data_IF_896783301418
#
_entry.id   IF_896783301418
#
_cell.length_a   1.000
_cell.length_b   1.000
_cell.length_c   1.000
_cell.angle_alpha   90.00
_cell.angle_beta   90.00
_cell.angle_gamma   90.00
#
_symmetry.space_group_name_H-M   'P 1'
#
loop_
_entity.id
_entity.type
_entity.pdbx_description
1 polymer ?
#
# COMPACT_ATOMS: atom_id res chain seq x y z
N UNK A 1 -5.19 -3.28 -8.13
CA UNK A 1 -4.57 -4.18 -7.61
C UNK A 1 -3.86 -3.60 -6.61
N UNK A 2 -3.97 -3.48 -5.41
CA UNK A 2 -3.58 -2.60 -4.40
C UNK A 2 -1.99 -2.76 -4.33
N UNK A 3 -1.10 -1.77 -3.91
CA UNK A 3 0.78 -1.59 -3.65
C UNK A 3 1.02 -2.67 -3.14
N UNK A 4 1.76 -3.26 -2.67
CA UNK A 4 2.30 -3.88 -2.26
C UNK A 4 4.03 -3.14 -1.15
N UNK A 5 2.92 -2.78 -0.48
CA UNK A 5 3.49 -1.90 0.79
C UNK A 5 4.72 -2.96 1.15
N UNK A 6 5.87 -2.17 1.90
CA UNK A 6 6.96 -3.03 3.03
C UNK A 6 6.41 -2.40 4.25
N UNK A 7 6.29 -3.18 5.17
CA UNK A 7 5.95 -2.62 6.45
C UNK A 7 7.40 -2.43 6.90
N UNK A 8 7.37 -1.14 8.15
CA UNK A 8 8.58 -0.64 8.53
C UNK A 8 8.95 -1.82 9.20
N UNK A 9 10.21 -1.31 10.06
CA UNK A 9 10.64 -2.10 11.47
C UNK A 9 10.88 -0.82 12.64
N UNK A 10 10.67 -1.25 14.04
CA UNK A 10 11.03 0.18 14.50
C UNK A 10 12.09 -0.92 16.09
N UNK A 11 13.08 -0.17 16.39
CA UNK A 11 13.71 -0.63 18.10
C UNK A 11 13.18 -0.66 18.86
N UNK A 12 13.82 -1.27 19.98
CA UNK A 12 13.30 -1.15 21.56
C UNK A 12 12.96 0.18 21.80
N UNK A 13 12.38 0.74 22.56
CA UNK A 13 12.55 1.89 23.43
C UNK A 13 11.15 1.52 24.48
N UNK A 14 12.00 1.76 26.02
CA UNK A 14 10.91 2.01 26.77
C UNK A 14 10.38 3.42 27.30
N UNK A 15 9.33 3.61 27.48
CA UNK A 15 8.32 4.25 27.46
C UNK A 15 8.27 4.93 29.37
N UNK A 16 9.20 4.33 30.43
CA UNK A 16 9.20 4.21 31.69
C UNK A 16 10.47 5.35 31.53
N UNK A 17 11.46 5.27 30.68
CA UNK A 17 12.83 5.88 30.65
C UNK A 17 12.56 7.70 30.06
N UNK A 18 11.52 7.66 29.81
CA UNK A 18 11.23 9.01 29.10
C UNK A 18 9.63 9.82 29.81
N UNK A 19 8.93 8.44 30.51
CA UNK A 19 7.89 9.07 30.70
C UNK A 19 7.38 9.20 32.63
N UNK A 20 7.23 9.45 33.15
CA UNK A 20 6.52 8.99 34.40
C UNK A 20 4.84 9.30 34.80
N UNK A 21 3.96 8.51 35.09
CA UNK A 21 2.38 9.26 35.67
C UNK A 21 2.35 8.65 37.07
N UNK A 22 1.86 9.76 37.91
CA UNK A 22 1.63 9.73 39.25
C UNK A 22 0.23 9.31 39.86
N UNK A 23 -0.61 9.29 38.38
CA UNK A 23 -1.88 8.65 38.25
C UNK A 23 -2.13 7.38 38.10
N UNK A 24 -1.22 7.09 36.91
CA UNK A 24 -1.65 5.53 36.46
C UNK A 24 0.02 5.00 36.09
N UNK A 25 1.03 4.58 37.15
CA UNK A 25 2.41 4.54 37.33
C UNK A 25 2.81 2.94 36.11
N UNK A 26 1.69 2.07 36.03
CA UNK A 26 2.09 0.80 35.36
C UNK A 26 1.63 1.17 34.09
N UNK A 27 1.38 2.64 33.49
CA UNK A 27 1.06 2.82 31.62
C UNK A 27 2.11 3.29 31.03
N UNK A 28 3.33 3.61 31.63
CA UNK A 28 4.29 3.82 30.60
C UNK A 28 5.06 1.81 30.38
N UNK A 29 5.61 1.32 31.61
CA UNK A 29 5.51 -0.22 31.33
C UNK A 29 4.43 -0.80 30.29
N UNK A 30 3.46 -0.98 30.46
CA UNK A 30 2.42 -1.71 29.41
C UNK A 30 2.82 -0.96 28.34
N UNK A 31 2.76 -0.11 27.98
CA UNK A 31 2.80 0.48 26.64
C UNK A 31 4.56 0.15 26.07
N UNK A 32 5.66 0.23 26.76
CA UNK A 32 6.76 -0.49 26.66
C UNK A 32 6.66 -1.91 26.10
N UNK A 33 5.42 -2.84 27.12
CA UNK A 33 5.68 -4.35 26.29
C UNK A 33 4.65 -4.82 25.37
N UNK A 34 3.92 -3.66 24.95
CA UNK A 34 2.94 -3.59 23.81
C UNK A 34 3.25 -3.45 22.74
N UNK A 35 4.41 -2.19 22.78
CA UNK A 35 5.45 -1.63 22.00
C UNK A 35 6.65 -2.99 21.41
N UNK A 36 6.77 -3.93 21.97
CA UNK A 36 8.06 -4.89 22.26
C UNK A 36 6.80 -5.70 21.15
N UNK A 37 6.07 -6.60 21.54
CA UNK A 37 5.21 -7.24 20.52
C UNK A 37 4.87 -6.86 19.11
N UNK A 38 4.82 -4.75 19.05
CA UNK A 38 4.39 -4.70 17.52
C UNK A 38 5.92 -4.83 17.23
N UNK A 39 7.08 -4.05 18.05
CA UNK A 39 8.65 -4.77 16.96
C UNK A 39 8.57 -6.31 16.62
N UNK A 40 8.32 -7.36 17.44
CA UNK A 40 8.95 -8.15 17.03
C UNK A 40 8.20 -9.26 16.05
N UNK A 41 6.71 -8.91 16.20
CA UNK A 41 6.09 -8.98 14.92
C UNK A 41 6.07 -8.35 13.34
N UNK A 42 6.62 -6.91 13.26
CA UNK A 42 7.10 -6.76 12.59
C UNK A 42 8.49 -6.95 11.53
N UNK A 43 9.87 -7.47 12.75
CA UNK A 43 10.78 -7.91 12.64
C UNK A 43 10.51 -9.12 12.04
N UNK A 44 9.74 -10.20 12.65
CA UNK A 44 9.44 -11.72 11.80
C UNK A 44 8.82 -11.41 10.74
N UNK A 45 8.03 -10.49 10.20
CA UNK A 45 7.24 -10.54 9.43
C UNK A 45 8.20 -9.79 8.20
N UNK A 46 8.99 -9.09 8.66
CA UNK A 46 10.15 -8.26 7.45
C UNK A 46 11.43 -9.64 6.91
N UNK A 47 11.27 -10.60 7.98
CA UNK A 47 12.31 -12.00 7.59
C UNK A 47 11.89 -13.16 7.27
N UNK A 48 10.29 -12.98 7.45
CA UNK A 48 9.69 -14.34 6.37
C UNK A 48 10.19 -13.85 4.82
N UNK A 49 10.19 -15.26 4.32
CA UNK A 49 9.60 -15.17 2.63
C UNK A 49 8.55 -14.22 1.98
N UNK A 50 8.95 -13.78 0.99
CA UNK A 50 7.41 -13.20 0.34
C UNK A 50 6.11 -14.18 0.39
N UNK A 51 6.58 -15.59 0.04
CA UNK A 51 5.42 -16.10 -0.40
C UNK A 51 4.04 -16.48 1.30
N UNK A 52 5.35 -16.01 2.38
CA UNK A 52 4.83 -16.88 3.66
C UNK A 52 4.38 -15.36 4.48
N UNK A 53 4.68 -13.74 3.50
CA UNK A 53 4.75 -12.49 4.51
C UNK A 53 3.09 -12.46 4.70
N UNK A 54 2.06 -12.47 3.47
CA UNK A 54 0.24 -12.96 3.50
C UNK A 54 -0.21 -13.26 4.73
N UNK A 55 0.04 -14.69 5.18
CA UNK A 55 -0.65 -15.44 6.11
C UNK A 55 -0.06 -14.59 7.64
N UNK A 56 1.07 -14.11 7.37
CA UNK A 56 1.72 -13.47 8.69
C UNK A 56 0.98 -11.92 9.20
N UNK A 57 0.12 -11.08 8.01
CA UNK A 57 -0.09 -9.82 8.20
C UNK A 57 -0.96 -9.97 9.33
N UNK A 58 -2.13 -10.49 9.12
CA UNK A 58 -3.20 -10.64 10.48
C UNK A 58 -2.23 -10.98 12.07
N UNK A 59 -0.93 -11.51 12.04
CA UNK A 59 -0.62 -10.96 13.33
C UNK A 59 0.23 -9.93 13.81
N UNK A 60 0.72 -8.99 12.82
CA UNK A 60 0.98 -7.49 12.66
C UNK A 60 -0.12 -7.03 13.27
N UNK A 61 -1.45 -7.24 12.28
CA UNK A 61 -2.52 -5.95 12.89
C UNK A 61 -3.02 -6.43 13.84
N UNK A 62 -3.16 -7.74 14.63
CA UNK A 62 -3.21 -7.88 16.20
C UNK A 62 -2.33 -7.30 16.84
N UNK A 63 -0.80 -7.32 16.63
CA UNK A 63 -0.05 -6.61 17.57
C UNK A 63 -0.32 -5.35 17.47
N UNK A 64 -0.73 -4.75 16.43
CA UNK A 64 -0.53 -2.95 16.32
C UNK A 64 -1.60 -2.38 17.18
N UNK A 65 -3.00 -3.19 16.88
CA UNK A 65 -4.61 -3.09 17.81
C UNK A 65 -4.25 -3.26 18.93
N UNK A 66 -3.17 -4.08 19.56
CA UNK A 66 -2.84 -4.63 20.71
C UNK A 66 -2.24 -2.85 21.64
N UNK A 67 -1.96 -2.97 20.71
CA UNK A 67 -0.77 -1.38 21.48
C UNK A 67 -1.07 0.03 21.02
N UNK A 68 -2.10 0.50 20.00
CA UNK A 68 -2.72 1.54 19.27
C UNK A 68 -3.65 1.87 21.07
N UNK A 69 -4.33 1.41 22.01
CA UNK A 69 -4.93 2.28 22.65
C UNK A 69 -4.05 2.43 23.96
N UNK A 70 -2.82 1.76 24.18
CA UNK A 70 -1.68 2.23 25.54
C UNK A 70 -0.95 3.69 24.66
N UNK A 71 -0.28 3.40 23.19
CA UNK A 71 -0.09 4.50 22.73
C UNK A 71 -1.02 5.97 22.91
N UNK A 72 -2.08 5.75 22.40
CA UNK A 72 -2.61 6.97 22.85
C UNK A 72 -3.55 7.34 23.97
N UNK A 73 -3.29 6.43 25.03
CA UNK A 73 -3.47 6.71 26.50
C UNK A 73 -2.45 7.36 26.94
N UNK A 74 -1.26 7.22 26.45
CA UNK A 74 0.42 8.19 26.44
C UNK A 74 0.09 9.79 25.83
N UNK A 75 -0.61 9.82 24.76
CA UNK A 75 -1.04 11.09 24.28
C UNK A 75 -1.64 11.66 24.76
N UNK A 76 -3.12 11.10 25.79
CA UNK A 76 -3.62 11.85 25.89
C UNK A 76 -3.47 12.09 26.98
N UNK A 77 -2.34 11.50 28.26
CA UNK A 77 -2.19 12.11 29.72
C UNK A 77 -0.76 13.40 29.49
N UNK A 78 -0.03 13.21 28.16
CA UNK A 78 0.81 14.27 27.86
C UNK A 78 -0.02 15.39 26.90
N UNK A 79 -1.32 15.33 26.99
CA UNK A 79 -1.88 16.23 26.10
C UNK A 79 -3.33 15.91 26.74
N UNK A 80 -3.27 16.90 28.08
CA UNK A 80 -5.02 16.49 28.97
C UNK A 80 -5.62 17.20 28.34
N UNK A 81 -7.16 16.91 27.15
CA UNK A 81 -7.71 17.70 26.56
C UNK A 81 -8.92 17.25 27.97
N UNK A 82 -9.60 17.97 28.43
CA UNK A 82 -10.39 17.94 29.56
C UNK A 82 -11.73 17.52 29.19
N UNK A 83 -11.91 16.10 28.65
CA UNK A 83 -13.39 15.45 28.22
C UNK A 83 -13.35 13.84 28.76
N UNK A 84 -12.89 13.60 29.29
CA UNK A 84 -13.23 12.37 30.16
C UNK A 84 -12.75 12.03 31.56
N UNK A 85 -13.90 11.72 32.70
CA UNK A 85 -13.69 11.83 34.20
C UNK A 85 -12.74 11.08 34.71
N UNK A 86 -11.79 9.94 33.70
CA UNK A 86 -10.37 9.41 34.17
C UNK A 86 -9.17 10.51 33.81
N UNK A 87 -8.79 11.34 34.43
CA UNK A 87 -8.05 12.11 33.63
C UNK A 87 -6.09 11.39 34.01
N UNK A 88 -5.70 11.06 33.03
CA UNK A 88 -3.85 10.21 33.03
C UNK A 88 -3.30 12.04 32.91
N UNK A 89 -2.08 11.99 33.73
CA UNK A 89 -1.89 12.51 34.13
C UNK A 89 -0.20 11.64 34.13
N UNK A 90 0.57 12.51 32.46
CA UNK A 90 2.36 12.04 32.42
C UNK A 90 3.24 13.18 32.55
N UNK A 91 3.78 12.76 33.25
CA UNK A 91 4.92 13.91 33.60
C UNK A 91 6.36 13.26 32.30
N UNK A 92 7.05 14.36 31.69
CA UNK A 92 8.20 14.13 30.78
C UNK A 92 9.96 14.01 31.80
N UNK A 93 10.35 13.12 31.98
CA UNK A 93 11.44 12.84 32.44
C UNK A 93 12.49 13.44 31.57
N UNK A 94 12.45 12.88 30.01
CA UNK A 94 13.73 13.03 29.14
C UNK A 94 13.17 12.75 27.60
N UNK A 95 13.00 13.75 26.63
CA UNK A 95 12.68 13.73 24.91
C UNK A 95 12.92 12.33 24.93
N UNK A 96 11.59 11.58 24.32
CA UNK A 96 11.29 10.23 24.18
C UNK A 96 12.33 10.53 22.29
N UNK A 97 13.62 9.19 22.45
CA UNK A 97 14.52 8.63 21.60
C UNK A 97 14.23 7.47 20.97
N UNK A 98 13.03 7.42 19.96
CA UNK A 98 12.47 6.19 19.67
C UNK A 98 13.25 6.20 17.86
N UNK A 99 13.32 4.90 17.47
CA UNK A 99 13.94 4.71 15.83
C UNK A 99 12.70 3.76 15.62
N UNK A 100 12.75 4.57 14.35
CA UNK A 100 12.01 4.34 13.18
C UNK A 100 12.78 3.52 11.70
N UNK A 101 12.57 2.26 11.34
CA UNK A 101 13.12 2.43 9.80
C UNK A 101 11.90 2.37 8.79
N UNK A 102 11.93 3.74 7.94
CA UNK A 102 10.51 4.46 6.93
C UNK A 102 11.03 3.33 5.77
N UNK A 103 9.84 3.32 5.05
CA UNK A 103 9.93 2.19 3.95
C UNK A 103 9.21 3.11 2.42
N UNK A 104 8.52 4.31 2.68
CA UNK A 104 8.29 4.84 1.70
C UNK A 104 9.10 5.97 0.98
N UNK A 105 9.91 6.69 2.00
CA UNK A 105 11.14 7.49 1.49
C UNK A 105 12.34 6.40 0.81
N UNK A 106 12.32 7.24 0.23
CA UNK A 106 13.97 6.67 -1.16
C UNK A 106 15.35 6.37 -0.01
N UNK A 107 15.48 5.10 -0.63
CA UNK A 107 17.15 4.45 -0.22
C UNK A 107 17.91 5.20 -1.08
N UNK A 108 18.77 5.94 -0.46
CA UNK A 108 19.94 7.16 -0.61
C UNK A 108 20.93 5.99 -1.72
N UNK A 109 21.29 4.82 -0.92
CA UNK A 109 22.12 3.46 -1.73
C UNK A 109 21.58 2.22 -2.40
N UNK A 110 21.11 2.11 -3.61
CA UNK A 110 20.60 1.18 -3.71
C UNK A 110 21.42 -0.34 -3.11
N UNK A 111 20.39 -0.92 -2.55
CA UNK A 111 20.80 -2.53 -2.06
C UNK A 111 21.00 -2.67 -0.69
N UNK A 112 21.33 -1.13 -0.36
CA UNK A 112 21.80 -1.11 1.09
C UNK A 112 20.02 -0.69 2.12
N UNK A 113 19.63 -1.18 3.43
CA UNK A 113 18.87 -0.79 4.13
C UNK A 113 19.21 0.84 4.85
N UNK A 114 18.02 1.29 4.54
CA UNK A 114 17.61 2.66 4.92
C UNK A 114 18.33 2.92 6.31
N UNK A 115 19.02 3.73 7.21
CA UNK A 115 19.09 4.01 8.03
C UNK A 115 17.64 4.82 8.51
N UNK A 116 17.66 4.13 10.48
CA UNK A 116 16.60 4.73 10.90
C UNK A 116 16.76 6.03 11.48
N UNK A 117 15.40 6.28 11.40
CA UNK A 117 15.44 7.96 11.42
C UNK A 117 14.58 7.84 12.86
N UNK A 118 15.47 9.13 14.06
CA UNK A 118 15.02 9.38 15.38
C UNK A 118 13.84 9.99 15.57
N UNK A 119 12.85 9.54 16.31
CA UNK A 119 11.23 10.31 16.29
C UNK A 119 11.24 10.75 17.86
N UNK A 120 10.98 11.79 18.32
CA UNK A 120 11.11 12.53 19.48
C UNK A 120 9.91 13.14 19.68
N UNK A 121 8.71 12.69 19.14
CA UNK A 121 7.30 13.09 19.21
C UNK A 121 6.57 12.05 19.88
N UNK A 122 5.87 11.79 20.35
CA UNK A 122 4.28 10.75 20.71
C UNK A 122 3.64 10.68 19.04
N UNK A 123 3.47 12.40 18.74
CA UNK A 123 3.00 12.34 17.50
C UNK A 123 3.25 11.40 16.15
N UNK A 124 4.50 11.19 16.37
CA UNK A 124 5.28 10.71 15.37
C UNK A 124 4.97 9.45 15.76
N UNK A 125 5.11 8.63 16.64
CA UNK A 125 4.97 7.24 16.83
C UNK A 125 4.02 6.88 16.32
N UNK A 126 2.40 7.21 17.06
CA UNK A 126 1.23 7.58 16.85
C UNK A 126 1.16 7.25 15.03
N UNK A 127 1.66 8.26 13.93
CA UNK A 127 1.84 8.21 12.89
C UNK A 127 2.17 7.10 12.08
N UNK A 128 3.37 6.37 12.46
CA UNK A 128 4.37 5.32 12.26
C UNK A 128 3.55 4.24 12.61
N UNK A 129 3.11 4.32 13.68
CA UNK A 129 1.83 3.10 14.04
C UNK A 129 0.86 2.58 13.75
N UNK A 130 0.02 3.82 13.28
CA UNK A 130 -1.25 3.75 12.32
C UNK A 130 -0.92 3.40 11.42
N UNK A 131 0.16 4.08 10.47
CA UNK A 131 0.44 4.27 8.93
C UNK A 131 1.02 2.46 8.80
N UNK A 132 1.57 2.01 9.68
CA UNK A 132 1.61 0.71 9.60
C UNK A 132 0.84 -0.33 9.90
N UNK A 133 -0.68 -0.42 10.83
CA UNK A 133 -1.82 -0.72 10.59
C UNK A 133 -2.53 -0.35 9.01
N UNK A 134 -2.46 0.63 8.60
CA UNK A 134 -3.14 0.78 7.37
C UNK A 134 -2.21 0.25 6.36
N UNK A 135 -1.35 0.44 6.12
CA UNK A 135 -0.12 -0.47 5.56
C UNK A 135 -1.00 -1.76 5.49
N UNK A 136 -0.98 -2.42 6.71
CA UNK A 136 -1.14 -4.58 6.82
C UNK A 136 -2.56 -4.40 6.39
N UNK A 137 -3.69 -3.73 6.29
CA UNK A 137 -4.80 -3.22 6.02
C UNK A 137 -4.90 -3.48 4.09
N UNK A 138 -3.77 -2.75 3.51
CA UNK A 138 -4.01 -3.03 2.21
C UNK A 138 -3.50 -4.20 1.33
N UNK A 139 -2.29 -4.64 2.40
CA UNK A 139 -1.68 -5.93 1.86
C UNK A 139 -2.62 -6.97 1.96
N UNK A 140 -3.82 -6.90 3.37
CA UNK A 140 -4.81 -8.07 3.20
C UNK A 140 -5.59 -7.23 2.01
N UNK A 141 -6.23 -6.18 1.87
CA UNK A 141 -6.72 -5.99 0.52
C UNK A 141 -6.31 -6.90 -0.88
N UNK A 142 -4.69 -6.84 -0.86
CA UNK A 142 -3.89 -7.54 -2.22
C UNK A 142 -3.90 -8.53 -1.56
N UNK A 143 -3.71 -9.32 -0.53
CA UNK A 143 -4.15 -10.86 -0.21
C UNK A 143 -5.41 -11.51 -0.65
N UNK A 144 -6.37 -11.04 0.05
CA UNK A 144 -7.86 -10.96 -0.53
C UNK A 144 -8.34 -10.96 -2.21
N UNK A 145 -7.65 -10.35 -3.20
CA UNK A 145 -7.45 -10.04 -4.19
C UNK A 145 -6.94 -11.13 -5.48
N UNK A 146 -5.80 -11.19 -4.87
CA UNK A 146 -5.06 -12.28 -5.57
C UNK A 146 -5.20 -13.70 -6.12
N UNK A 147 -6.39 -14.55 -5.17
CA UNK A 147 -6.97 -15.82 -6.28
C UNK A 147 -7.47 -15.07 -7.68
N UNK A 148 -7.99 -13.64 -7.79
CA UNK A 148 -8.73 -13.42 -9.26
C UNK A 148 -7.87 -13.44 -10.23
N UNK A 149 -6.41 -13.24 -9.99
CA UNK A 149 -5.65 -13.25 -10.93
C UNK A 149 -4.41 -14.45 -11.00
N UNK A 150 -4.85 -15.37 -10.20
CA UNK A 150 -4.44 -16.37 -10.59
C UNK A 150 -4.77 -17.75 -11.76
N UNK A 151 -3.78 -17.74 -13.03
CA UNK A 151 -4.83 -18.23 -14.13
C UNK A 151 -4.54 -19.51 -14.41
N UNK A 152 -3.82 -20.53 -13.22
CA UNK A 152 -3.46 -21.70 -13.08
C UNK A 152 -3.99 -22.56 -12.35
N UNK A 153 -5.08 -21.95 -11.83
CA UNK A 153 -5.85 -22.39 -10.74
C UNK A 153 -7.18 -22.50 -11.40
N UNK A 154 -8.04 -23.43 -10.69
CA UNK A 154 -9.84 -23.13 -11.08
C UNK A 154 -10.38 -21.86 -10.64
N UNK A 155 -11.16 -21.39 -11.65
CA UNK A 155 -11.57 -20.04 -11.17
C UNK A 155 -12.49 -19.98 -10.46
N UNK A 156 -12.35 -18.92 -9.62
CA UNK A 156 -13.74 -18.42 -8.47
C UNK A 156 -14.61 -18.54 -8.53
N UNK A 157 -16.09 -18.68 -8.04
CA UNK A 157 -17.40 -18.70 -8.64
C UNK A 157 -17.34 -17.36 -8.27
N UNK A 158 -18.73 -17.24 -8.60
CA UNK A 158 -19.43 -15.59 -8.20
C UNK A 158 -19.29 -14.99 -7.16
N UNK A 159 -19.70 -16.02 -5.83
CA UNK A 159 -20.09 -15.59 -4.42
C UNK A 159 -18.36 -15.39 -3.58
N UNK A 160 -17.59 -16.24 -4.03
CA UNK A 160 -16.12 -16.03 -3.67
C UNK A 160 -15.46 -14.67 -4.04
N UNK A 161 -15.95 -14.90 -5.51
CA UNK A 161 -15.33 -13.30 -5.89
C UNK A 161 -15.81 -12.14 -5.56
N UNK A 162 -17.47 -12.32 -5.13
CA UNK A 162 -17.81 -11.56 -4.14
C UNK A 162 -16.91 -11.05 -3.10
N UNK A 163 -17.10 -11.95 -2.27
CA UNK A 163 -16.54 -12.19 -1.01
C UNK A 163 -15.39 -11.30 -0.83
N UNK A 164 -14.44 -11.89 -1.96
CA UNK A 164 -12.75 -11.19 -2.03
C UNK A 164 -12.74 -9.83 -1.79
N UNK A 165 -13.74 -9.62 -3.21
CA UNK A 165 -13.99 -8.17 -3.40
C UNK A 165 -14.47 -7.12 -1.97
N UNK A 166 -15.53 -7.64 -1.70
CA UNK A 166 -16.04 -7.06 -0.83
C UNK A 166 -15.01 -6.92 0.73
N UNK A 167 -14.20 -8.07 0.85
CA UNK A 167 -12.95 -8.08 1.98
C UNK A 167 -12.61 -6.85 1.49
N UNK A 168 -11.78 -6.75 0.16
CA UNK A 168 -10.63 -5.66 0.16
C UNK A 168 -10.96 -4.21 0.18
N UNK A 169 -12.13 -4.07 -0.56
CA UNK A 169 -13.13 -2.61 -0.37
C UNK A 169 -13.10 -2.56 1.32
N UNK A 170 -13.68 -3.36 1.84
CA UNK A 170 -13.73 -2.85 3.36
C UNK A 170 -12.11 -2.35 3.86
N UNK A 171 -10.60 -3.62 3.85
CA UNK A 171 -9.77 -2.97 4.53
C UNK A 171 -9.29 -1.66 3.89
N UNK A 172 -9.74 -1.43 2.34
CA UNK A 172 -9.09 -0.03 1.70
C UNK A 172 -9.68 1.19 2.09
N UNK A 173 -10.99 1.09 2.33
CA UNK A 173 -11.83 2.42 3.43
C UNK A 173 -11.25 2.26 4.12
N UNK A 174 -10.78 1.03 5.35
CA UNK A 174 -10.86 1.25 6.47
C UNK A 174 -9.19 1.83 7.00
N UNK A 175 -8.01 1.91 5.87
CA UNK A 175 -7.06 2.02 5.99
C UNK A 175 -7.14 3.69 5.33
N UNK A 176 -7.58 3.85 4.15
CA UNK A 176 -8.22 5.44 3.52
C UNK A 176 -8.49 5.99 5.12
N UNK A 177 -9.50 5.47 5.99
CA UNK A 177 -9.63 6.48 7.14
C UNK A 177 -8.73 6.95 7.76
N UNK A 178 -8.11 5.75 8.29
CA UNK A 178 -6.53 6.06 9.64
C UNK A 178 -5.77 6.99 8.73
N UNK A 179 -5.56 6.62 7.74
CA UNK A 179 -4.54 8.17 6.92
C UNK A 179 -5.24 9.22 6.36
N UNK A 180 -6.49 9.33 6.63
CA UNK A 180 -7.69 10.85 6.84
C UNK A 180 -6.87 11.05 8.23
N UNK A 181 -7.40 10.07 9.23
CA UNK A 181 -7.31 11.03 10.75
C UNK A 181 -6.05 11.26 10.97
N UNK A 182 -4.77 10.62 10.67
CA UNK A 182 -3.51 10.80 10.57
C UNK A 182 -2.85 12.08 10.33
N UNK A 183 -3.42 11.90 8.67
CA UNK A 183 -2.75 13.27 8.21
C UNK A 183 -3.65 14.69 8.98
N UNK A 184 -4.83 14.56 9.24
CA UNK A 184 -5.46 15.90 9.90
C UNK A 184 -4.93 15.80 11.58
N UNK A 185 -4.20 15.06 12.16
CA UNK A 185 -3.38 14.95 12.73
C UNK A 185 -2.23 15.95 13.12
N UNK A 186 -1.35 15.22 11.61
CA UNK A 186 0.21 15.83 11.62
C UNK A 186 -0.35 17.26 10.75
N UNK A 187 -1.26 17.29 10.49
CA UNK A 187 -1.66 19.31 9.66
C UNK A 187 -1.99 20.16 11.00
N UNK A 188 -2.23 19.50 12.16
CA UNK A 188 -2.45 20.50 13.50
C UNK A 188 -0.64 20.38 14.26
N UNK A 189 0.30 19.81 14.01
CA UNK A 189 1.20 19.25 14.79
C UNK A 189 1.89 20.09 13.93
N UNK A 190 2.75 21.06 15.05
CA UNK A 190 3.86 22.25 14.52
C UNK A 190 5.76 21.40 14.73
N UNK A 191 5.51 20.20 14.86
CA UNK A 191 7.01 19.64 14.36
C UNK A 191 7.12 18.92 13.37
N UNK A 192 7.96 19.47 12.94
CA UNK A 192 8.44 18.95 11.69
C UNK A 192 8.67 17.37 11.63
N UNK A 193 8.28 16.86 10.68
CA UNK A 193 8.43 15.36 10.60
C UNK A 193 9.68 14.60 10.17
N UNK A 194 10.30 14.14 11.16
CA UNK A 194 11.68 13.32 10.89
C UNK A 194 11.82 12.55 9.90
N UNK A 195 10.69 11.99 8.58
CA UNK A 195 10.93 11.99 7.10
C UNK A 195 9.91 11.82 6.55
N UNK A 196 9.91 11.98 4.98
CA UNK A 196 8.23 11.61 4.34
C UNK A 196 7.22 10.98 4.70
N UNK A 197 7.74 9.80 5.09
CA UNK A 197 6.97 8.61 5.23
C UNK A 197 5.75 9.43 5.94
N UNK A 198 6.28 10.27 6.90
CA UNK A 198 4.86 11.04 8.23
C UNK A 198 4.42 12.08 8.02
N UNK A 199 5.18 12.83 6.92
CA UNK A 199 4.98 14.11 6.68
C UNK A 199 3.43 13.75 5.96
N UNK A 200 2.44 15.19 6.66
CA UNK A 200 1.43 15.25 6.47
C UNK A 200 0.50 15.26 4.84
N UNK A 201 1.81 15.76 4.28
CA UNK A 201 1.34 15.50 2.30
C UNK A 201 1.09 14.07 1.87
N UNK A 202 2.35 13.38 2.54
CA UNK A 202 2.20 11.73 2.29
C UNK A 202 1.29 11.01 2.74
N UNK A 203 0.84 11.35 4.30
CA UNK A 203 -0.38 10.75 4.68
C UNK A 203 -1.64 11.09 3.95
N UNK A 204 -1.79 12.00 3.82
CA UNK A 204 -2.86 12.59 2.59
C UNK A 204 -2.78 11.88 1.36
N UNK A 205 -2.12 11.73 1.01
CA UNK A 205 -1.64 10.73 -0.76
C UNK A 205 -1.81 9.84 -0.76
N UNK A 206 -1.38 9.09 0.89
CA UNK A 206 -2.02 7.79 1.04
C UNK A 206 -3.50 7.20 1.36
N UNK A 207 -4.07 8.13 2.32
CA UNK A 207 -5.21 8.29 1.99
C UNK A 207 -6.36 8.18 0.46
N UNK A 208 -5.75 9.38 0.05
CA UNK A 208 -6.27 9.43 -1.93
C UNK A 208 -5.79 7.96 -2.37
N UNK A 209 -4.53 7.38 -2.07
CA UNK A 209 -4.52 6.49 -3.25
C UNK A 209 -5.10 5.20 -2.78
N UNK A 210 -5.67 4.80 -1.38
CA UNK A 210 -6.26 3.81 -0.79
C UNK A 210 -7.87 4.12 -1.32
N UNK A 211 -8.08 5.03 -1.60
CA UNK A 211 -9.60 5.78 -2.07
C UNK A 211 -9.52 5.44 -3.90
N UNK A 212 -8.28 5.68 -4.15
CA UNK A 212 -8.33 5.45 -6.11
C UNK A 212 -8.52 3.61 -6.00
N UNK A 213 -7.80 2.81 -5.45
CA UNK A 213 -7.82 1.31 -5.55
C UNK A 213 -8.91 0.90 -4.86
N UNK A 214 -10.12 1.56 -4.10
CA UNK A 214 -11.03 0.94 -3.13
C UNK A 214 -12.32 1.53 -4.41
N UNK A 215 -12.26 2.63 -5.43
CA UNK A 215 -12.90 2.71 -6.19
C UNK A 215 -13.11 2.13 -7.32
N UNK A 216 -11.79 1.83 -7.86
CA UNK A 216 -11.92 0.83 -8.78
C UNK A 216 -12.43 -0.60 -8.49
N UNK A 217 -12.09 -1.39 -6.87
CA UNK A 217 -12.90 -2.30 -6.68
C UNK A 217 -14.88 -2.63 -7.08
N UNK A 218 -15.27 -1.25 -6.99
CA UNK A 218 -16.56 -1.03 -7.03
C UNK A 218 -16.60 -0.96 -8.51
N UNK A 219 -16.21 -0.85 -9.43
CA UNK A 219 -15.90 -0.87 -10.97
C UNK A 219 -15.63 -2.86 -11.16
N UNK A 220 -14.82 -3.12 -10.69
CA UNK A 220 -14.01 -4.59 -10.84
C UNK A 220 -15.23 -5.69 -10.41
N UNK A 221 -16.00 -5.77 -9.21
CA UNK A 221 -17.34 -6.37 -8.89
C UNK A 221 -18.01 -6.29 -10.13
N UNK A 222 -18.25 -5.91 -10.93
CA UNK A 222 -19.35 -6.06 -12.07
C UNK A 222 -18.73 -5.81 -13.47
N UNK A 223 -17.31 -5.64 -13.86
CA UNK A 223 -16.56 -5.81 -15.03
C UNK A 223 -16.02 -7.46 -14.88
N UNK A 224 -16.72 -7.56 -16.38
CA UNK A 224 -16.96 -9.10 -16.77
C UNK A 224 -15.33 -9.20 -17.02
N UNK A 225 -15.10 -8.21 -18.06
CA UNK A 225 -13.53 -8.00 -19.21
C UNK A 225 -12.67 -8.84 -18.40
N UNK A 226 -12.14 -8.62 -17.89
CA UNK A 226 -10.59 -8.57 -16.95
C UNK A 226 -10.66 -10.35 -16.77
N UNK A 227 -12.09 -10.84 -16.04
CA UNK A 227 -12.25 -12.63 -15.97
C UNK A 227 -12.44 -13.37 -17.27
N UNK A 228 -12.82 -12.57 -18.69
CA UNK A 228 -12.74 -13.18 -19.90
C UNK A 228 -11.28 -13.06 -20.39
N UNK A 229 -10.54 -12.03 -20.04
CA UNK A 229 -8.91 -12.35 -20.60
C UNK A 229 -7.94 -13.43 -19.86
N UNK A 230 -8.50 -13.35 -18.38
CA UNK A 230 -7.52 -14.46 -17.53
C UNK A 230 -8.46 -15.88 -17.86
N UNK A 231 -9.40 -15.96 -18.18
CA UNK A 231 -9.56 -17.32 -18.79
C UNK A 231 -9.12 -17.56 -19.57
N UNK A 232 -9.60 -16.85 -21.17
CA UNK A 232 -8.80 -17.35 -22.60
C UNK A 232 -7.08 -17.67 -22.25
N UNK A 233 -6.59 -17.29 -20.98
CA UNK A 233 -5.16 -17.75 -20.96
C UNK A 233 -4.96 -18.73 -20.10
N UNK A 234 -5.90 -19.59 -19.36
CA UNK A 234 -5.74 -20.55 -18.60
C UNK A 234 -6.34 -21.68 -19.61
N UNK A 235 -4.99 -22.49 -19.29
CA UNK A 235 -4.85 -23.95 -20.16
C UNK A 235 -5.84 -24.92 -19.62
N UNK A 236 -6.38 -24.57 -18.75
CA UNK A 236 -7.12 -25.56 -17.78
C UNK A 236 -8.79 -25.46 -18.21
N UNK A 237 -8.93 -24.23 -18.29
CA UNK A 237 -10.42 -23.75 -18.61
C UNK A 237 -10.95 -24.50 -19.89
N UNK A 238 -11.95 -25.03 -19.80
CA UNK A 238 -12.84 -25.86 -21.29
C UNK A 238 -14.16 -25.43 -20.94
N UNK A 239 -14.63 -24.44 -20.38
CA UNK A 239 -15.76 -24.12 -20.60
C UNK A 239 -16.50 -23.38 -21.62
N UNK A 240 -15.40 -22.62 -22.43
CA UNK A 240 -15.87 -22.21 -23.62
C UNK A 240 -16.15 -23.51 -24.65
N UNK A 241 -16.08 -24.86 -24.58
CA UNK A 241 -16.29 -25.83 -25.25
C UNK A 241 -17.50 -26.35 -25.42
N UNK A 242 -18.14 -26.20 -24.32
CA UNK A 242 -19.64 -26.57 -23.69
C UNK A 242 -20.70 -25.42 -24.04
N UNK A 243 -20.12 -24.00 -23.53
CA UNK A 243 -21.07 -22.31 -23.80
C UNK A 243 -20.09 -21.68 -24.43
N UNK A 244 -20.79 -20.60 -25.38
CA UNK A 244 -19.93 -19.52 -25.40
C UNK A 244 -19.98 -18.31 -24.28
N UNK A 245 -18.72 -17.86 -23.86
CA UNK A 245 -19.28 -16.87 -22.80
C UNK A 245 -20.44 -15.79 -22.93
N UNK A 246 -21.27 -15.94 -22.02
CA UNK A 246 -22.15 -14.26 -21.98
C UNK A 246 -21.75 -13.82 -21.57
N UNK A 247 -21.45 -11.92 -22.02
CA UNK A 247 -21.04 -10.92 -21.62
C UNK A 247 -21.92 -10.33 -20.92
N UNK A 248 -22.36 -10.17 -19.74
CA UNK A 248 -23.45 -9.11 -19.08
C UNK A 248 -22.99 -7.89 -19.47
N UNK A 249 -24.41 -7.16 -19.78
CA UNK A 249 -25.12 -5.66 -20.09
C UNK A 249 -24.36 -4.90 -18.73
N UNK A 250 -22.92 -3.88 -19.04
CA UNK A 250 -22.43 -3.35 -17.78
C UNK A 250 -23.14 -1.31 -17.65
N UNK A 251 -23.13 -1.21 -16.69
CA UNK A 251 -23.53 0.37 -16.51
C UNK A 251 -22.10 0.87 -16.74
N UNK A 252 -22.03 1.26 -18.17
CA UNK A 252 -20.87 1.27 -19.05
C UNK A 252 -20.39 2.88 -18.29
N UNK A 253 -21.68 3.89 -18.72
CA UNK A 253 -21.31 5.74 -18.73
C UNK A 253 -21.03 5.62 -17.01
N UNK A 254 -22.07 4.66 -16.17
CA UNK A 254 -21.27 4.80 -15.06
C UNK A 254 -20.19 4.60 -14.18
N UNK A 255 -19.78 3.34 -14.96
CA UNK A 255 -18.07 2.73 -14.66
C UNK A 255 -16.74 3.26 -15.12
N UNK A 256 -17.16 4.33 -16.10
CA UNK A 256 -16.49 5.11 -16.81
C UNK A 256 -15.71 6.26 -15.98
N UNK A 257 -17.32 6.88 -15.43
CA UNK A 257 -16.74 8.13 -14.44
C UNK A 257 -16.74 7.46 -13.17
N UNK A 258 -16.51 6.11 -12.54
CA UNK A 258 -16.44 5.69 -11.47
C UNK A 258 -14.95 5.74 -11.60
N UNK A 259 -13.99 5.25 -12.54
CA UNK A 259 -12.51 5.22 -13.07
C UNK A 259 -12.33 6.96 -12.97
N UNK A 260 -13.25 7.11 -13.74
CA UNK A 260 -12.31 9.01 -13.82
C UNK A 260 -12.44 9.38 -12.16
N UNK A 261 -13.11 9.42 -11.15
CA UNK A 261 -12.91 9.56 -9.90
C UNK A 261 -11.44 8.96 -9.90
N UNK A 262 -11.41 7.41 -9.74
CA UNK A 262 -10.22 6.97 -9.35
C UNK A 262 -9.06 6.86 -10.25
N UNK A 263 -9.39 8.09 -11.01
CA UNK A 263 -7.98 8.23 -11.57
C UNK A 263 -7.87 10.00 -10.60
N UNK A 264 -8.47 10.47 -10.68
CA UNK A 264 -8.56 12.07 -9.84
C UNK A 264 -8.02 11.84 -8.39
N UNK A 265 -8.17 10.80 -7.94
CA UNK A 265 -7.08 10.58 -6.49
C UNK A 265 -6.34 10.10 -6.47
N UNK A 266 -5.85 8.80 -7.64
CA UNK A 266 -4.48 8.43 -7.92
C UNK A 266 -3.65 10.07 -8.29
N UNK A 267 -4.37 11.03 -8.99
CA UNK A 267 -3.13 12.10 -9.65
C UNK A 267 -3.01 13.19 -7.92
N UNK A 268 -4.05 13.23 -7.17
CA UNK A 268 -4.02 14.13 -5.95
C UNK A 268 -2.85 12.89 -5.23
N UNK A 269 -2.59 11.68 -4.95
CA UNK A 269 -1.73 10.96 -4.57
C UNK A 269 -0.65 11.27 -4.91
N UNK A 270 -0.07 11.39 -6.28
CA UNK A 270 1.04 11.40 -6.68
C UNK A 270 1.53 13.29 -6.81
N UNK A 271 0.72 14.35 -7.25
CA UNK A 271 0.85 15.28 -6.70
C UNK A 271 1.67 15.25 -5.29
N UNK A 272 1.06 14.84 -4.32
CA UNK A 272 1.19 15.12 -3.02
C UNK A 272 1.91 14.41 -2.57
N UNK A 273 2.69 13.00 -3.29
CA UNK A 273 3.82 12.33 -2.90
C UNK A 273 5.06 12.86 -3.44
N UNK A 274 5.16 13.83 -4.62
CA UNK A 274 5.73 14.66 -5.48
C UNK A 274 6.43 15.64 -4.72
N UNK A 275 5.17 16.39 -3.85
CA UNK A 275 5.40 17.55 -2.62
C UNK A 275 6.22 17.30 -1.32
N UNK A 276 5.51 16.13 -1.23
CA UNK A 276 6.49 15.95 0.09
C UNK A 276 7.88 15.60 -0.05
N UNK A 277 8.52 15.27 -1.09
CA UNK A 277 10.17 14.89 -1.26
C UNK A 277 10.90 16.10 -2.30
N UNK A 278 11.75 16.89 -1.52
CA UNK A 278 13.29 17.58 -1.65
C UNK A 278 14.40 16.73 -1.29
N UNK A 279 15.22 16.59 -1.88
CA UNK A 279 16.29 15.88 -1.59
C UNK A 279 16.71 14.76 -0.75
N UNK A 280 17.40 14.47 0.30
CA UNK A 280 17.07 13.22 1.43
C UNK A 280 15.55 12.56 1.37
N UNK A 281 14.68 13.48 1.74
CA UNK A 281 13.19 13.35 1.79
C UNK A 281 12.52 12.84 0.54
N UNK A 282 13.40 12.45 -0.31
CA UNK A 282 12.62 11.72 -2.00
C UNK A 282 11.96 10.51 -1.75
N UNK A 283 10.66 10.70 -2.09
CA UNK A 283 9.85 9.32 -1.87
C UNK A 283 10.05 8.16 -3.36
N UNK A 284 9.67 6.91 -2.73
CA UNK A 284 10.64 6.22 -3.72
C UNK A 284 9.48 5.88 -4.69
N UNK A 285 10.79 5.79 -5.16
CA UNK A 285 10.42 6.03 -7.31
C UNK A 285 9.34 4.73 -7.63
N UNK A 286 9.54 3.64 -6.82
CA UNK A 286 8.14 2.24 -7.46
C UNK A 286 7.04 2.59 -6.89
N UNK A 287 6.95 3.97 -6.00
CA UNK A 287 5.23 3.91 -5.65
C UNK A 287 5.06 5.25 -6.31
N UNK A 288 6.14 6.12 -6.66
CA UNK A 288 5.33 7.34 -7.79
C UNK A 288 4.74 6.96 -8.77
N UNK A 289 6.07 5.96 -9.12
CA UNK A 289 5.41 5.29 -10.73
C UNK A 289 4.35 4.45 -10.47
N UNK A 290 3.71 3.63 -9.36
CA UNK A 290 3.23 3.14 -9.55
C UNK A 290 1.65 3.51 -9.30
N UNK A 291 1.36 5.16 -8.49
CA UNK A 291 0.63 5.89 -8.66
C UNK A 291 0.23 6.33 -9.71
N UNK A 292 1.43 6.77 -10.86
CA UNK A 292 1.47 7.20 -12.06
C UNK A 292 0.65 6.07 -13.02
N UNK A 293 1.09 5.04 -13.09
CA UNK A 293 0.55 3.50 -13.66
C UNK A 293 -0.65 3.39 -13.33
N UNK A 294 -1.52 3.79 -12.43
CA UNK A 294 -2.72 3.38 -11.67
C UNK A 294 -3.38 4.49 -12.29
N UNK A 295 -3.13 5.79 -12.21
CA UNK A 295 -3.74 7.15 -12.69
C UNK A 295 -3.98 6.97 -14.31
N UNK A 296 -3.17 6.41 -14.98
CA UNK A 296 -3.45 5.90 -16.24
C UNK A 296 -4.37 4.87 -16.30
N UNK A 297 -4.04 4.09 -16.04
CA UNK A 297 -5.20 2.73 -15.81
C UNK A 297 -6.21 3.21 -15.72
N UNK A 298 -6.51 3.38 -14.57
CA UNK A 298 -8.04 4.55 -14.36
C UNK A 298 -8.43 4.92 -15.81
N UNK A 299 -7.37 5.87 -15.88
CA UNK A 299 -8.36 6.49 -17.17
C UNK A 299 -8.14 5.53 -18.61
N UNK A 300 -7.52 4.73 -18.38
CA UNK A 300 -7.53 3.81 -19.84
C UNK A 300 -8.79 3.15 -19.42
N UNK A 301 -9.52 2.10 -18.64
CA UNK A 301 -10.57 1.80 -18.49
C UNK A 301 -11.80 2.95 -18.16
N UNK A 302 -11.50 3.98 -18.13
CA UNK A 302 -12.74 4.77 -18.25
C UNK A 302 -13.00 5.07 -19.76
N UNK A 303 -11.79 4.97 -20.22
CA UNK A 303 -12.03 5.21 -21.98
C UNK A 303 -12.53 3.83 -22.43
N UNK A 304 -11.94 2.80 -22.44
CA UNK A 304 -12.91 1.23 -22.30
C UNK A 304 -14.32 1.09 -22.45
N UNK A 305 -14.59 1.86 -20.73
CA UNK A 305 -16.21 2.19 -20.53
C UNK A 305 -16.91 2.65 -22.00
N UNK A 306 -16.34 4.15 -22.22
CA UNK A 306 -16.59 5.11 -22.74
C UNK A 306 -16.76 4.63 -24.85
N UNK A 307 -15.80 3.54 -24.97
CA UNK A 307 -16.21 2.35 -26.09
C UNK A 307 -17.08 1.68 -25.63
N UNK A 308 -17.51 0.84 -24.83
CA UNK A 308 -18.32 -0.26 -24.46
C UNK A 308 -19.65 0.64 -24.95
N UNK A 309 -19.63 2.17 -24.19
CA UNK A 309 -21.32 2.85 -24.08
C UNK A 309 -21.46 3.42 -25.75
N UNK A 310 -20.42 3.29 -26.53
CA UNK A 310 -20.78 3.93 -27.65
C UNK A 310 -20.96 2.55 -28.69
N UNK A 311 -20.77 1.61 -28.11
CA UNK A 311 -20.64 -0.04 -29.16
C UNK A 311 -22.05 -0.47 -28.75
N UNK A 312 -22.55 0.05 -27.99
CA UNK A 312 -24.20 -0.30 -27.36
C UNK A 312 -25.30 0.35 -27.91
N UNK A 313 -24.65 1.68 -28.08
CA UNK A 313 -25.64 2.67 -28.90
C UNK A 313 -25.51 2.27 -30.57
N UNK A 314 -24.62 1.38 -31.30
CA UNK A 314 -24.12 1.49 -32.64
C UNK A 314 -23.34 2.02 -32.99
N UNK A 315 -22.73 2.84 -32.28
CA UNK A 315 -21.21 3.95 -32.76
C UNK A 315 -20.15 2.88 -32.73
N UNK A 316 -19.69 1.73 -33.23
CA UNK A 316 -18.61 0.90 -33.15
C UNK A 316 -17.27 1.90 -33.50
N UNK A 317 -17.32 2.89 -34.77
CA UNK A 317 -16.32 3.69 -35.08
C UNK A 317 -15.84 4.46 -34.19
N UNK A 318 -16.41 5.05 -33.24
CA UNK A 318 -16.10 6.04 -32.34
C UNK A 318 -15.89 4.94 -30.92
N UNK A 319 -16.49 3.80 -30.97
CA UNK A 319 -15.60 3.02 -29.97
C UNK A 319 -14.32 2.40 -29.89
N UNK A 320 -13.87 2.26 -31.13
CA UNK A 320 -12.36 1.50 -31.41
C UNK A 320 -11.67 2.97 -31.20
N UNK A 321 -12.01 4.51 -31.62
CA UNK A 321 -11.61 5.31 -31.33
C UNK A 321 -11.11 5.84 -29.61
N UNK A 322 -12.33 5.63 -28.96
CA UNK A 322 -11.85 5.30 -26.96
C UNK A 322 -11.14 4.66 -26.96
N UNK A 323 -10.96 3.11 -27.59
CA UNK A 323 -10.29 2.22 -27.44
C UNK A 323 -8.49 2.73 -27.59
N UNK A 324 -8.46 3.13 -28.85
CA UNK A 324 -7.19 3.71 -28.98
C UNK A 324 -6.72 4.54 -28.06
N UNK A 325 -7.23 5.70 -27.47
CA UNK A 325 -7.41 6.25 -26.62
C UNK A 325 -6.89 5.79 -25.18
N UNK A 326 -7.77 4.75 -24.44
CA UNK A 326 -7.28 4.10 -23.71
C UNK A 326 -5.65 3.44 -24.11
N UNK A 327 -5.49 3.03 -24.96
CA UNK A 327 -3.97 2.84 -25.08
C UNK A 327 -2.81 3.75 -25.19
N UNK A 328 -3.29 5.17 -25.95
CA UNK A 328 -2.42 5.79 -25.84
C UNK A 328 -2.35 6.59 -24.25
N UNK A 329 -2.81 6.37 -23.73
CA UNK A 329 -3.03 7.09 -22.27
C UNK A 329 -2.24 5.80 -21.30
N UNK A 330 -2.21 4.81 -21.53
CA UNK A 330 -1.39 3.76 -20.79
C UNK A 330 0.36 3.83 -21.74
N UNK A 331 0.63 4.78 -22.72
CA UNK A 331 1.54 4.29 -23.01
C UNK A 331 2.00 2.71 -24.61
N UNK A 332 0.92 2.65 -24.93
CA UNK A 332 0.89 1.15 -26.05
C UNK A 332 0.75 1.94 -27.62
N UNK A 333 1.41 1.25 -28.22
CA UNK A 333 1.00 1.94 -30.06
C UNK A 333 -0.30 1.03 -29.88
N UNK A 334 -1.31 1.49 -30.89
CA UNK A 334 -2.43 0.28 -31.57
C UNK A 334 -1.76 -0.86 -32.13
N UNK A 335 -1.91 -1.72 -32.40
CA UNK A 335 -1.70 -2.72 -33.44
C UNK A 335 -2.09 -2.44 -34.91
N UNK A 336 -3.33 -1.72 -34.70
CA UNK A 336 -4.28 -1.16 -36.32
C UNK A 336 -3.33 0.26 -36.56
N UNK A 337 -2.94 1.07 -35.84
CA UNK A 337 -2.17 2.29 -36.01
C UNK A 337 -0.40 2.29 -36.53
N UNK A 338 -0.34 0.99 -35.97
CA UNK A 338 1.28 1.25 -36.68
C UNK A 338 1.83 -0.28 -37.06
N UNK A 339 2.49 -0.49 -38.84
CA UNK A 339 3.21 -1.14 -38.71
C UNK A 339 4.25 -1.92 -37.60
N UNK A 340 3.69 -2.72 -36.97
CA UNK A 340 4.94 -3.00 -35.37
C UNK A 340 5.75 -4.25 -35.80
N UNK A 341 6.93 -4.04 -35.82
CA UNK A 341 7.84 -5.10 -36.18
C UNK A 341 7.77 -6.14 -34.83
N UNK A 342 8.54 -7.86 -35.34
CA UNK A 342 8.53 -8.41 -34.79
C UNK A 342 9.21 -8.63 -33.53
N UNK A 343 10.07 -7.70 -32.62
CA UNK A 343 10.54 -7.86 -31.81
C UNK A 343 10.09 -7.22 -30.93
N UNK A 344 8.91 -6.36 -30.88
CA UNK A 344 8.19 -5.98 -29.74
C UNK A 344 7.51 -6.36 -28.93
N UNK A 345 7.00 -7.57 -29.79
CA UNK A 345 5.97 -8.88 -29.87
C UNK A 345 6.74 -10.01 -28.97
N UNK A 346 7.85 -10.26 -28.76
CA UNK A 346 9.05 -11.30 -27.97
C UNK A 346 8.95 -10.44 -26.80
N UNK A 347 9.20 -8.84 -26.59
CA UNK A 347 9.36 -8.30 -25.53
C UNK A 347 8.36 -8.19 -24.50
N UNK A 348 7.17 -8.30 -25.22
CA UNK A 348 5.92 -8.07 -25.08
C UNK A 348 5.82 -9.41 -23.83
N UNK A 349 5.09 -10.74 -25.17
CA UNK A 349 5.24 -12.28 -24.42
C UNK A 349 6.21 -12.35 -23.02
N UNK A 350 7.42 -12.15 -22.97
CA UNK A 350 8.42 -12.22 -22.34
C UNK A 350 8.07 -11.36 -20.58
N UNK A 351 7.62 -9.88 -21.13
CA UNK A 351 6.86 -9.17 -19.84
C UNK A 351 5.55 -9.69 -19.12
N UNK A 352 4.74 -10.17 -19.69
CA UNK A 352 3.40 -11.07 -19.67
C UNK A 352 4.17 -12.39 -18.82
N UNK A 353 4.51 -13.13 -19.44
CA UNK A 353 5.22 -14.32 -18.46
C UNK A 353 5.82 -13.87 -17.27
N UNK A 354 6.68 -13.20 -17.47
CA UNK A 354 7.22 -12.57 -15.87
C UNK A 354 5.92 -11.82 -14.74
N UNK A 355 5.03 -11.22 -15.14
CA UNK A 355 3.99 -10.82 -14.91
C UNK A 355 3.17 -12.08 -14.23
N UNK A 356 2.68 -12.93 -14.53
CA UNK A 356 2.14 -14.49 -14.40
C UNK A 356 3.03 -14.98 -13.21
N UNK A 357 4.40 -15.01 -13.48
CA UNK A 357 5.02 -15.87 -12.52
C UNK A 357 5.28 -14.73 -11.14
N UNK A 358 5.14 -13.40 -11.03
CA UNK A 358 4.45 -12.69 -10.15
C UNK A 358 3.62 -13.03 -8.91
N UNK A 359 2.33 -12.91 -9.83
CA UNK A 359 1.03 -13.20 -9.72
C UNK A 359 1.20 -14.97 -8.70
N UNK A 360 1.41 -16.07 -9.66
CA UNK A 360 1.94 -17.02 -9.09
C UNK A 360 2.27 -17.16 -7.84
N UNK A 361 3.52 -16.57 -7.77
CA UNK A 361 4.72 -16.39 -6.44
C UNK A 361 4.33 -15.72 -5.04
N UNK A 362 2.95 -14.44 -5.53
CA UNK A 362 2.85 -13.96 -4.66
C UNK A 362 3.55 -12.95 -4.39
N UNK A 363 4.46 -12.56 -5.41
CA UNK A 363 5.73 -11.37 -5.32
C UNK A 363 4.96 -9.91 -5.26
N UNK A 364 5.95 -9.26 -6.12
CA UNK A 364 5.65 -7.93 -6.42
C UNK A 364 4.54 -7.43 -7.71
N UNK A 365 3.61 -8.51 -7.46
CA UNK A 365 2.52 -8.59 -8.68
C UNK A 365 1.47 -7.44 -8.45
N UNK A 366 1.23 -6.86 -9.70
CA UNK A 366 0.50 -5.75 -9.68
C UNK A 366 1.01 -4.39 -9.21
N UNK A 367 2.69 -4.22 -9.37
CA UNK A 367 3.19 -3.32 -9.14
C UNK A 367 3.05 -2.14 -10.24
N UNK A 368 2.41 -2.30 -11.45
CA UNK A 368 2.75 -1.72 -12.65
C UNK A 368 0.53 -1.04 -12.78
N UNK A 369 0.30 -1.06 -11.45
CA UNK A 369 -1.03 -0.62 -10.99
C UNK A 369 -2.13 -1.15 -12.00
N UNK A 370 -1.88 -2.23 -12.62
CA UNK A 370 -2.98 -3.03 -13.38
C UNK A 370 -2.66 -2.72 -15.06
N UNK A 371 -1.84 -2.20 -15.21
CA UNK A 371 -1.75 -1.43 -16.62
C UNK A 371 -1.58 -2.74 -17.86
N UNK A 372 -0.78 -3.84 -17.54
CA UNK A 372 -1.12 -5.29 -17.97
C UNK A 372 -2.26 -5.38 -18.26
N UNK A 373 -2.92 -6.16 -17.02
CA UNK A 373 -4.10 -6.37 -17.50
C UNK A 373 -4.93 -5.33 -17.90
N UNK A 374 -5.18 -4.07 -17.97
CA UNK A 374 -6.17 -3.17 -18.68
C UNK A 374 -5.52 -3.19 -19.79
N UNK A 375 -4.67 -3.28 -20.76
CA UNK A 375 -4.08 -3.14 -22.12
C UNK A 375 -4.37 -4.20 -22.55
N UNK A 376 -4.37 -5.70 -22.30
CA UNK A 376 -4.92 -6.91 -22.82
C UNK A 376 -6.21 -7.20 -23.10
N UNK A 377 -6.94 -6.31 -22.28
CA UNK A 377 -8.67 -5.93 -22.24
C UNK A 377 -9.08 -5.32 -23.36
N UNK A 378 -8.28 -4.23 -23.41
CA UNK A 378 -8.71 -3.11 -24.49
C UNK A 378 -8.04 -3.55 -26.29
N UNK A 379 -6.87 -4.21 -26.24
CA UNK A 379 -6.23 -4.83 -27.10
C UNK A 379 -7.27 -6.27 -27.74
N UNK A 380 -8.07 -7.03 -26.54
CA UNK A 380 -8.83 -7.72 -26.80
C UNK A 380 -10.47 -7.16 -27.43
N UNK A 381 -10.81 -6.35 -27.18
CA UNK A 381 -12.02 -5.33 -27.43
C UNK A 381 -11.74 -4.95 -28.91
N UNK A 382 -10.43 -3.94 -29.28
CA UNK A 382 -10.10 -3.51 -30.29
C UNK A 382 -10.16 -4.11 -31.30
N UNK A 383 -9.20 -5.62 -30.91
CA UNK A 383 -9.24 -6.43 -32.32
C UNK A 383 -11.13 -7.16 -32.97
N UNK A 384 -11.65 -7.33 -31.72
CA UNK A 384 -13.51 -7.44 -32.31
C UNK A 384 -14.03 -6.83 -32.95
N UNK A 385 -13.63 -5.49 -32.03
CA UNK A 385 -14.68 -4.20 -32.91
C UNK A 385 -13.88 -4.08 -34.15
N UNK A 386 -12.62 -3.76 -34.09
CA UNK A 386 -12.27 -3.77 -35.95
C UNK A 386 -13.00 -4.40 -36.60
N UNK A 387 -13.12 -6.11 -36.18
CA UNK A 387 -13.08 -7.19 -36.99
C UNK A 387 -14.55 -6.81 -37.47
N UNK A 388 -15.61 -6.46 -36.44
CA UNK A 388 -16.64 -6.12 -36.88
C UNK A 388 -17.10 -4.92 -37.59
N UNK A 389 -16.73 -3.85 -37.54
CA UNK A 389 -16.85 -2.50 -38.41
C UNK A 389 -16.10 -2.81 -39.78
N UNK A 390 -15.18 -3.20 -40.06
CA UNK A 390 -14.59 -3.99 -40.95
C UNK A 390 -15.15 -4.97 -42.09
N UNK A 391 -16.09 -5.40 -41.05
CA UNK A 391 -16.66 -6.43 -41.79
C UNK A 391 -18.41 -6.17 -42.15
N UNK A 392 -18.79 -5.54 -41.12
CA UNK A 392 -20.60 -5.16 -41.41
C UNK A 392 -20.88 -3.80 -41.42
N UNK A 393 -20.06 -2.87 -40.42
CA UNK A 393 -20.43 -1.76 -40.00
C UNK A 393 -19.79 -0.29 -40.38
N UNK A 394 -18.53 -0.81 -41.29
CA UNK A 394 -18.05 -0.02 -41.92
C UNK A 394 -17.87 2.33 -41.97
N UNK A 395 -17.84 1.87 -39.98
CA UNK A 395 -17.93 3.51 -39.35
C UNK A 395 -16.43 4.16 -39.55
N UNK A 396 -16.31 5.51 -39.99
CA UNK A 396 -15.04 6.15 -40.30
C UNK A 396 -14.35 5.92 -38.13
N UNK A 397 -13.47 5.61 -37.60
CA UNK A 397 -12.28 5.87 -36.69
C UNK A 397 -12.64 7.08 -36.40
N UNK A 398 -12.70 7.91 -35.43
CA UNK A 398 -12.96 9.68 -35.27
C UNK A 398 -11.57 9.72 -34.61
N UNK A 399 -10.69 10.43 -35.01
CA UNK A 399 -9.99 11.37 -34.04
C UNK A 399 -9.55 11.63 -32.57
N UNK A 400 -8.92 11.00 -31.81
CA UNK A 400 -8.94 10.75 -30.53
C UNK A 400 -8.90 12.20 -29.79
N UNK A 401 -8.05 13.17 -30.21
CA UNK A 401 -8.54 14.32 -29.60
C UNK A 401 -9.14 14.90 -29.24
N UNK A 402 -10.67 15.08 -29.91
CA UNK A 402 -11.81 15.78 -29.51
C UNK A 402 -12.84 14.68 -28.72
N UNK A 403 -12.59 13.86 -28.20
CA UNK A 403 -13.14 12.84 -28.01
C UNK A 403 -12.39 12.77 -26.88
N UNK A 404 -11.46 12.64 -26.35
CA UNK A 404 -10.26 13.03 -24.65
C UNK A 404 -10.79 14.36 -24.00
N UNK A 405 -11.20 15.98 -25.24
CA UNK A 405 -11.99 16.88 -25.00
C UNK A 405 -13.68 16.58 -23.94
N UNK A 406 -13.92 15.51 -24.37
CA UNK A 406 -15.44 15.84 -24.18
C UNK A 406 -15.42 14.52 -22.72
N UNK A 407 -14.29 14.60 -22.18
CA UNK A 407 -14.32 13.65 -21.12
C UNK A 407 -15.06 14.09 -20.14
N UNK A 408 -16.02 13.61 -19.66
CA UNK A 408 -16.59 14.45 -18.19
C UNK A 408 -15.75 13.87 -16.93
N UNK A 409 -16.13 14.90 -15.56
CA UNK A 409 -15.72 14.48 -14.29
C UNK A 409 -15.95 12.92 -13.91
N UNK A 410 -15.24 12.92 -12.93
CA UNK A 410 -15.38 11.48 -11.99
C UNK A 410 -16.86 11.41 -11.11
N UNK A 411 -17.34 10.65 -10.53
CA UNK A 411 -18.31 10.52 -9.97
C UNK A 411 -17.78 9.95 -8.78
N UNK A 412 -17.94 10.01 -7.14
CA UNK A 412 -17.74 9.67 -5.91
C UNK A 412 -18.50 8.59 -5.40
N UNK A 413 -17.56 7.66 -4.88
CA UNK A 413 -18.73 6.47 -4.68
C UNK A 413 -18.90 6.18 -3.28
N UNK A 414 -17.91 6.73 -2.70
CA UNK A 414 -17.19 6.30 -1.09
C UNK A 414 -17.29 7.58 -0.51
N UNK A 415 -18.00 7.35 0.80
CA UNK A 415 -17.73 8.32 1.81
C UNK A 415 -17.12 7.92 2.93
N UNK A 416 -15.74 8.47 3.13
CA UNK A 416 -15.08 7.88 4.10
C UNK A 416 -15.99 8.18 5.91
N UNK A 417 -15.65 6.97 6.15
CA UNK A 417 -16.12 6.92 7.69
C UNK A 417 -14.99 7.32 8.60
N UNK A 418 -15.25 8.56 9.45
CA UNK A 418 -13.83 8.88 10.19
C UNK A 418 -13.59 7.71 10.90
N UNK A 419 -12.22 7.56 11.14
CA UNK A 419 -11.68 6.46 12.21
C UNK A 419 -12.15 7.00 13.42
N UNK A 420 -12.64 5.45 14.03
CA UNK A 420 -12.48 5.81 15.34
C UNK A 420 -11.20 5.10 16.16
N UNK A 421 -10.74 5.73 16.45
CA UNK A 421 -9.57 5.38 17.34
C UNK A 421 -9.33 4.69 18.97
N UNK A 422 -9.56 3.35 19.00
CA UNK A 422 -9.57 1.83 20.17
C UNK A 422 -9.19 2.80 20.99
N UNK A 423 -9.64 3.02 22.43
CA UNK A 423 -9.28 3.19 23.45
C UNK A 423 -9.27 2.59 24.89
N UNK A 424 -8.24 2.11 25.66
CA UNK A 424 -8.11 1.32 26.54
C UNK A 424 -9.40 1.09 27.50
N UNK A 425 -9.57 -0.06 27.96
CA UNK A 425 -10.87 -0.70 28.44
C UNK A 425 -11.05 0.38 29.97
N UNK A 426 -11.94 0.86 30.82
CA UNK A 426 -11.89 1.79 32.03
C UNK A 426 -11.39 0.50 32.76
N UNK A 427 -11.70 -0.62 32.90
CA UNK A 427 -11.30 -1.43 33.59
C UNK A 427 -9.38 -1.70 33.72
N UNK A 428 -8.89 -1.58 32.37
CA UNK A 428 -7.64 -2.23 32.33
C UNK A 428 -6.86 -0.81 32.47
N UNK A 429 -7.56 0.72 32.30
CA UNK A 429 -7.31 2.05 33.18
C UNK A 429 -6.43 2.13 34.48
N UNK A 430 -8.04 1.73 35.01
CA UNK A 430 -8.05 1.89 36.66
C UNK A 430 -7.27 0.35 37.01
N UNK A 431 -6.73 -0.35 36.50
CA UNK A 431 -5.56 -1.61 37.23
C UNK A 431 -4.40 -0.72 37.11
N UNK A 432 -4.10 0.01 36.28
CA UNK A 432 -2.54 1.05 35.75
C UNK A 432 -2.38 1.43 36.93
N UNK A 433 -3.57 2.10 37.75
CA UNK A 433 -2.92 2.47 38.97
C UNK A 433 -2.63 2.33 40.03
N UNK A 434 -2.05 0.48 40.48
CA UNK A 434 -1.45 -0.13 40.85
C UNK A 434 0.22 0.62 40.24
N UNK A 435 0.97 0.46 41.07
CA UNK A 435 2.75 0.47 40.65
C UNK A 435 3.22 -0.79 40.14
N UNK A 436 4.17 -1.00 38.89
CA UNK A 436 4.36 -1.78 38.32
C UNK A 436 5.15 -2.95 39.51
N UNK A 437 5.28 -4.06 38.75
CA UNK A 437 5.46 -5.14 39.36
C UNK A 437 7.11 -5.23 39.19
N UNK A 438 7.16 -4.78 38.37
CA UNK A 438 8.69 -4.73 37.37
C UNK A 438 9.17 -3.61 36.94
N UNK A 439 10.44 -3.51 36.63
CA UNK A 439 10.81 -2.53 36.24
C UNK A 439 11.16 -2.40 34.47
N UNK A 440 11.42 -1.00 34.25
CA UNK A 440 11.10 -1.46 32.94
C UNK A 440 12.56 -1.28 32.04
N UNK A 441 13.49 -2.49 31.99
CA UNK A 441 14.75 -2.59 31.71
C UNK A 441 14.88 -3.48 30.09
N UNK A 442 14.20 -2.37 29.38
CA UNK A 442 14.60 -2.59 27.87
C UNK A 442 15.82 -2.42 27.20
N UNK A 443 16.26 -1.14 28.51
CA UNK A 443 17.69 -0.68 28.19
C UNK A 443 19.00 -1.79 28.04
N UNK A 444 19.14 -2.23 27.60
CA UNK A 444 20.20 -2.74 27.21
C UNK A 444 19.99 -4.31 25.69
N UNK A 445 18.80 -4.50 25.01
CA UNK A 445 18.76 -4.96 23.87
C UNK A 445 19.20 -5.04 22.55
N UNK A 446 20.37 -5.14 22.67
CA UNK A 446 20.92 -4.80 21.38
C UNK A 446 20.24 -5.35 20.17
N UNK A 447 20.11 -3.96 19.28
CA UNK A 447 19.38 -4.63 18.10
C UNK A 447 19.91 -5.95 16.95
N UNK A 448 20.02 -7.12 17.14
CA UNK A 448 20.66 -7.90 16.61
C UNK A 448 20.71 -7.68 15.13
N UNK A 449 20.15 -6.50 14.50
CA UNK A 449 20.80 -6.27 12.99
C UNK A 449 22.11 -5.82 12.96
N UNK A 450 22.59 -5.48 13.89
CA UNK A 450 24.18 -5.00 14.23
C UNK A 450 25.23 -5.94 14.14
N UNK A 451 24.67 -7.73 13.97
CA UNK A 451 25.15 -8.38 13.79
C UNK A 451 26.07 -8.60 12.47
N UNK A 452 26.40 -7.61 11.64
CA UNK A 452 26.41 -7.58 10.26
C UNK A 452 27.46 -6.83 9.70
N UNK A 453 28.10 -5.85 10.98
CA UNK A 453 29.10 -5.13 10.76
C UNK A 453 29.89 -5.49 11.65
N UNK A 454 30.59 -6.29 11.08
CA UNK A 454 32.31 -6.50 11.02
C UNK A 454 32.95 -4.94 11.67
N UNK A 455 33.36 -4.82 12.45
CA UNK A 455 34.36 -3.86 13.52
C UNK A 455 34.79 -3.75 11.77
N UNK A 456 34.96 -2.65 11.34
CA UNK A 456 35.69 -1.69 9.95
C UNK A 456 36.44 -0.92 10.41
N UNK A 457 37.80 -1.75 11.00
CA UNK A 457 39.02 -1.01 10.95
C UNK A 457 39.27 0.32 9.42
N UNK A 458 40.26 1.12 10.02
CA UNK A 458 40.49 1.84 9.06
C UNK A 458 41.26 1.22 7.63
N UNK A 459 40.20 1.80 6.55
CA UNK A 459 41.35 1.07 5.08
C UNK A 459 42.63 1.72 5.18
N UNK A 460 43.41 0.02 5.13
CA UNK A 460 45.07 0.20 4.72
C UNK A 460 45.95 -0.71 5.53
N UNK A 461 45.25 -1.73 6.96
CA UNK A 461 46.27 -2.04 7.23
C UNK A 461 46.55 -3.81 7.07
N UNK A 462 47.84 -4.40 7.02
CA UNK A 462 47.81 -5.48 6.31
C UNK A 462 47.76 -6.34 7.31
N UNK A 463 47.50 -7.85 7.50
CA UNK A 463 47.33 -8.42 8.65
C UNK A 463 48.57 -9.33 9.37
N UNK A 464 49.15 -8.64 10.25
CA UNK A 464 50.18 -9.22 10.80
C UNK A 464 49.98 -9.79 12.35
N UNK A 465 50.20 -11.12 12.95
CA UNK A 465 50.00 -11.49 14.13
C UNK A 465 49.48 -11.11 15.25
N UNK A 466 48.38 -12.11 15.06
CA UNK A 466 48.18 -12.65 16.83
C UNK A 466 49.01 -12.56 17.86
N UNK A 467 49.30 -12.01 19.23
CA UNK A 467 49.78 -12.46 20.18
C UNK A 467 48.65 -12.96 21.52
N UNK A 468 48.69 -14.20 21.47
CA UNK A 468 48.17 -14.59 22.50
C UNK A 468 48.33 -13.71 24.06
N UNK A 469 47.78 -13.22 24.32
CA UNK A 469 47.26 -13.09 26.20
C UNK A 469 46.88 -13.98 27.43
N UNK A 470 47.54 -14.46 27.61
CA UNK A 470 47.16 -14.86 28.44
C UNK A 470 47.56 -14.51 30.08
N UNK A 471 46.20 -14.42 31.06
CA UNK A 471 46.12 -13.96 32.62
C UNK A 471 47.69 -14.03 32.82
N UNK A 472 48.04 -13.18 33.93
CA UNK A 472 48.43 -13.08 35.38
C UNK A 472 48.55 -11.71 35.97
N UNK A 473 48.59 -11.95 37.31
CA UNK A 473 48.35 -10.88 38.34
C UNK A 473 49.42 -10.03 38.45
N UNK A 474 49.27 -9.06 39.54
CA UNK A 474 50.02 -8.47 40.68
C UNK A 474 51.63 -7.55 40.43
N UNK A 475 51.31 -6.25 40.54
CA UNK A 475 51.27 -5.38 42.43
C UNK A 475 52.94 -4.70 42.26
N UNK A 476 53.15 -3.31 42.76
CA UNK A 476 53.91 -2.63 42.70
C UNK A 476 54.66 -1.73 41.60
N UNK A 477 55.11 -0.52 41.85
CA UNK A 477 55.79 0.18 42.89
C UNK A 477 55.10 1.52 42.66
#
# INVERSE_FOLDING_TARGET
>A
MPFPFVLPTTSAFSFSSSFSSDTHPSLPLSSSTYRGVVRDALKKHKRLPPSSQSSHVSTVIGALNGYIPYILAIDAGLNPTSQSGDWINLNTKAPPSIEWRPTLSENAVPGRERARVKVQSIDHEIAFTLSSLANSYTLVARAALHPLYVTTQATLDNQQRTASIQTATKYLLDAASIYDHIASRAERTQIPPPCSDVSPSTLRAMSSLALAEATLLAVLKDDPYPAIVAQDRNKNDREWMFKAPEIPKVRAHLFARLCLAAAEHAAQASSLCQAAGRGSSKINEGLLRYLEDLRRTCRAKACRFFGIDSEISGQVGTAIAWLQAGLQELGVESKHSAKGSGFSRFKKEWSEKREDRKVERETTWGADGGKGEETRVIELLEGKWHKLNDTMNVQIVPSIGPLLAQMPSGREIHTLKPYQPPVLDRSILEAMRAPPERSDDYGDALSSDDEGKGVSGPPGGYPESRPDYRSASTSYY
#
